data_IF_692237697866
#
_entry.id   IF_692237697866
#
_cell.length_a   1.000
_cell.length_b   1.000
_cell.length_c   1.000
_cell.angle_alpha   90.00
_cell.angle_beta   90.00
_cell.angle_gamma   90.00
#
_symmetry.space_group_name_H-M   'P 1'
#
loop_
_entity.id
_entity.type
_entity.pdbx_description
1 polymer ?
#
# COMPACT_ATOMS: atom_id res chain seq x y z
N UNK A 1 11.59 26.38 32.82
CA UNK A 1 11.36 26.57 31.13
C UNK A 1 11.52 25.44 30.41
N UNK A 2 10.47 24.45 30.17
CA UNK A 2 10.48 23.47 29.78
C UNK A 2 10.46 23.42 28.06
N UNK A 3 11.50 22.56 27.48
CA UNK A 3 11.51 22.61 26.08
C UNK A 3 10.76 22.46 25.39
N UNK A 4 10.24 23.23 24.77
CA UNK A 4 9.22 22.81 23.42
C UNK A 4 9.17 21.98 22.68
N UNK A 5 8.88 20.67 23.01
CA UNK A 5 8.88 19.53 22.33
C UNK A 5 8.39 19.95 20.86
N UNK A 6 8.89 19.78 19.95
CA UNK A 6 8.37 20.47 18.82
C UNK A 6 7.41 18.92 18.07
N UNK A 7 6.22 19.25 17.69
CA UNK A 7 4.99 17.94 17.44
C UNK A 7 6.08 16.77 16.55
N UNK A 8 6.07 15.89 16.91
CA UNK A 8 6.27 14.84 15.91
C UNK A 8 5.00 14.70 14.86
N UNK A 9 5.73 14.67 13.53
CA UNK A 9 4.92 14.60 12.52
C UNK A 9 5.26 13.45 11.64
N UNK A 10 4.08 12.77 11.25
CA UNK A 10 3.88 11.57 10.19
C UNK A 10 3.11 11.70 9.09
N UNK A 11 3.45 11.33 7.87
CA UNK A 11 2.71 11.46 6.82
C UNK A 11 2.68 10.31 6.61
N UNK A 12 1.49 9.47 5.82
CA UNK A 12 1.36 8.09 5.55
C UNK A 12 0.51 8.55 3.92
N UNK A 13 1.41 7.92 3.51
CA UNK A 13 0.99 7.60 1.82
C UNK A 13 0.37 6.17 1.42
N UNK A 14 -0.60 6.33 1.01
CA UNK A 14 -0.95 4.92 0.06
C UNK A 14 -0.39 4.34 -1.35
N UNK A 15 -0.23 3.09 -1.01
CA UNK A 15 0.48 2.76 -2.73
C UNK A 15 -0.22 3.05 -4.17
N UNK A 16 0.56 3.58 -4.75
CA UNK A 16 -0.31 3.80 -5.80
C UNK A 16 -1.44 2.61 -6.50
N UNK A 17 -2.28 2.94 -7.48
CA UNK A 17 -3.33 1.74 -7.88
C UNK A 17 -2.60 0.56 -8.68
N UNK A 18 -3.07 -0.67 -8.39
CA UNK A 18 -2.97 -1.88 -9.35
C UNK A 18 -3.51 -2.32 -9.91
N UNK A 19 -3.59 -3.46 -10.51
CA UNK A 19 -4.22 -4.30 -11.17
C UNK A 19 -5.75 -4.77 -10.25
N UNK A 20 -4.81 -4.88 -9.34
CA UNK A 20 -6.45 -5.62 -8.31
C UNK A 20 -6.65 -5.03 -7.58
N UNK A 21 -6.07 -3.50 -7.13
CA UNK A 21 -7.15 -2.53 -6.91
C UNK A 21 -8.05 -1.73 -7.65
N UNK A 22 -7.59 -1.38 -8.66
CA UNK A 22 -8.45 -1.72 -10.16
C UNK A 22 -9.80 -2.16 -10.07
N UNK A 23 -9.29 -3.91 -10.03
CA UNK A 23 -10.46 -4.74 -9.58
C UNK A 23 -11.49 -5.05 -8.85
N UNK A 24 -10.98 -4.35 -7.28
CA UNK A 24 -11.46 -5.02 -6.20
C UNK A 24 -11.19 -6.19 -5.96
N UNK A 25 -10.15 -6.44 -5.86
CA UNK A 25 -9.74 -8.10 -6.06
C UNK A 25 -8.33 -8.06 -5.09
N UNK A 26 -8.29 -9.43 -4.57
CA UNK A 26 -7.03 -9.75 -3.36
C UNK A 26 -5.82 -9.28 -4.01
N UNK A 27 -4.80 -8.87 -3.00
CA UNK A 27 -3.80 -8.27 -4.13
C UNK A 27 -2.93 -9.65 -3.92
N UNK A 28 -1.51 -9.77 -4.96
CA UNK A 28 -0.62 -10.80 -4.81
C UNK A 28 0.42 -10.61 -5.10
N UNK A 29 1.14 -9.56 -5.20
CA UNK A 29 2.44 -8.59 -5.26
C UNK A 29 3.00 -8.01 -6.71
N UNK A 30 1.66 -7.21 -7.03
CA UNK A 30 1.52 -7.03 -8.35
C UNK A 30 2.18 -5.63 -7.77
N UNK A 31 2.58 -5.42 -9.61
CA UNK A 31 3.74 -3.67 -9.74
C UNK A 31 1.92 -2.92 -9.68
N UNK A 32 3.04 -1.33 -9.21
CA UNK A 32 2.15 -0.31 -9.80
C UNK A 32 1.62 -0.32 -11.20
N UNK A 33 0.43 0.33 -11.81
CA UNK A 33 -0.19 0.56 -12.84
C UNK A 33 1.36 1.34 -13.69
N UNK A 34 1.43 0.83 -15.02
CA UNK A 34 2.53 2.34 -15.69
C UNK A 34 1.84 3.51 -15.79
N UNK A 35 0.52 3.63 -15.96
CA UNK A 35 0.02 5.09 -16.49
C UNK A 35 -0.09 5.64 -14.56
N UNK A 36 0.13 5.08 -13.36
CA UNK A 36 0.10 5.90 -12.24
C UNK A 36 1.24 5.91 -12.02
N UNK A 37 2.95 5.34 -12.63
CA UNK A 37 3.74 5.77 -11.96
C UNK A 37 4.42 6.78 -12.91
N UNK A 38 4.00 6.71 -14.20
CA UNK A 38 4.48 7.92 -15.09
C UNK A 38 3.47 9.07 -14.27
N UNK A 39 2.23 9.48 -13.71
CA UNK A 39 1.41 10.50 -13.71
C UNK A 39 2.07 10.65 -11.84
N UNK A 40 2.87 9.98 -11.10
CA UNK A 40 3.13 10.24 -10.01
C UNK A 40 4.69 10.92 -10.28
N UNK A 41 5.19 10.06 -11.12
CA UNK A 41 7.08 10.77 -11.69
C UNK A 41 6.86 11.96 -12.11
N UNK A 42 5.63 12.66 -12.62
CA UNK A 42 4.98 14.18 -13.04
C UNK A 42 5.28 14.94 -12.03
N UNK A 43 4.28 14.21 -11.20
CA UNK A 43 4.38 15.29 -10.13
C UNK A 43 5.19 16.35 -9.56
N UNK A 44 5.11 17.37 -9.26
CA UNK A 44 5.84 18.79 -9.16
C UNK A 44 5.87 18.78 -7.22
N UNK A 45 5.18 17.21 -7.08
CA UNK A 45 5.29 17.31 -5.60
C UNK A 45 6.51 17.77 -4.36
N UNK A 46 6.84 17.88 -3.52
CA UNK A 46 8.11 18.43 -2.51
C UNK A 46 7.36 17.43 -1.26
N UNK A 47 8.10 16.18 -1.09
CA UNK A 47 8.62 15.56 0.02
C UNK A 47 8.81 16.83 1.47
N UNK A 48 7.95 16.26 2.77
CA UNK A 48 8.19 17.24 4.03
C UNK A 48 9.38 16.46 4.19
N UNK A 49 10.31 17.45 4.55
CA UNK A 49 11.50 16.62 5.49
C UNK A 49 11.17 15.68 6.53
N UNK A 50 11.92 14.73 6.30
CA UNK A 50 11.13 13.21 7.24
C UNK A 50 12.69 12.99 7.47
N UNK A 51 12.81 12.27 8.80
CA UNK A 51 13.98 11.77 9.65
C UNK A 51 13.95 10.70 9.07
N UNK A 52 12.84 9.45 9.25
CA UNK A 52 12.58 8.58 8.24
C UNK A 52 11.73 7.96 7.35
N UNK A 53 12.04 7.60 6.24
CA UNK A 53 10.88 7.43 5.26
C UNK A 53 11.08 5.86 5.24
N UNK A 54 9.66 5.47 5.50
CA UNK A 54 9.82 3.59 5.47
C UNK A 54 8.58 3.57 4.13
N UNK A 55 8.67 1.96 4.14
CA UNK A 55 7.52 1.60 3.10
C UNK A 55 7.67 -0.01 3.32
N UNK A 56 6.74 -0.71 2.83
CA UNK A 56 6.21 -2.30 3.19
C UNK A 56 7.16 -2.71 2.31
N UNK A 57 7.54 -4.30 2.08
CA UNK A 57 8.08 -5.19 1.63
C UNK A 57 7.18 -5.21 0.28
N UNK A 58 6.22 -5.14 0.14
CA UNK A 58 5.30 -4.47 -1.23
C UNK A 58 6.07 -4.32 -2.65
N UNK A 59 5.42 -4.86 -3.95
CA UNK A 59 6.43 -3.90 -5.32
C UNK A 59 5.38 -2.84 -5.19
N UNK A 60 4.66 -2.49 -5.21
CA UNK A 60 3.69 -1.40 -4.74
C UNK A 60 3.91 -0.57 -4.64
N UNK A 61 3.95 -0.92 -2.97
CA UNK A 61 4.66 0.17 -2.09
C UNK A 61 5.90 0.97 -2.38
N UNK A 62 6.52 0.04 -2.69
CA UNK A 62 8.31 0.36 -3.22
C UNK A 62 8.41 1.32 -4.54
N UNK A 63 7.92 0.74 -5.29
CA UNK A 63 7.73 1.75 -6.88
C UNK A 63 6.93 2.71 -6.39
N UNK A 64 5.59 3.10 -5.29
CA UNK A 64 5.38 4.13 -5.04
C UNK A 64 6.13 5.00 -4.66
N UNK A 65 7.25 4.75 -3.78
CA UNK A 65 8.25 5.67 -2.90
C UNK A 65 8.96 5.97 -3.97
N UNK A 66 9.42 5.39 -4.91
CA UNK A 66 9.96 5.47 -6.14
C UNK A 66 9.57 6.98 -6.67
N UNK A 67 8.49 6.62 -7.49
CA UNK A 67 8.09 7.39 -8.46
C UNK A 67 7.70 8.67 -7.62
N UNK A 68 8.01 8.81 -6.35
CA UNK A 68 7.80 10.12 -5.66
C UNK A 68 9.13 10.61 -5.35
N UNK A 69 9.87 10.23 -5.73
CA UNK A 69 11.26 10.17 -5.70
C UNK A 69 11.81 10.24 -4.21
N UNK A 70 11.39 9.38 -3.04
CA UNK A 70 11.75 9.35 -2.13
C UNK A 70 12.90 7.64 -2.04
N UNK A 71 13.90 8.47 -0.73
CA UNK A 71 14.79 7.01 -0.26
C UNK A 71 13.79 6.39 0.55
N UNK A 72 12.98 5.63 0.55
CA UNK A 72 12.39 4.70 1.70
C UNK A 72 13.25 3.36 1.52
N UNK A 73 13.73 3.64 3.26
CA UNK A 73 13.59 2.32 3.88
C UNK A 73 12.53 0.80 3.88
N UNK A 74 12.99 0.13 3.39
CA UNK A 74 11.80 -1.55 3.61
C UNK A 74 11.99 -2.02 5.12
N UNK A 75 10.78 -1.54 5.42
CA UNK A 75 9.97 -2.32 6.87
C UNK A 75 9.51 -3.17 6.98
N UNK A 76 9.41 -4.41 7.02
CA UNK A 76 8.97 -5.71 6.85
C UNK A 76 7.49 -5.38 7.91
N UNK A 77 7.65 -4.58 9.39
CA UNK A 77 6.15 -4.45 10.46
C UNK A 77 5.39 -3.85 9.44
N UNK A 78 6.10 -2.88 8.29
CA UNK A 78 4.86 -1.74 7.41
C UNK A 78 4.32 -3.03 6.38
N UNK A 79 4.41 -4.42 6.65
CA UNK A 79 3.54 -5.52 5.43
C UNK A 79 2.63 -5.51 5.63
N UNK A 80 1.62 -5.60 4.60
CA UNK A 80 0.61 -5.27 4.14
C UNK A 80 -0.46 -6.97 4.85
N UNK A 81 -1.68 -7.09 5.34
CA UNK A 81 -2.32 -7.66 5.85
C UNK A 81 -2.22 -9.24 4.70
N UNK A 82 -2.19 -10.40 5.58
CA UNK A 82 -1.62 -12.13 5.23
C UNK A 82 -3.09 -11.93 4.53
N UNK A 83 -3.76 -11.70 3.33
CA UNK A 83 -5.06 -11.95 3.03
C UNK A 83 -4.87 -14.00 2.34
N UNK A 84 -4.26 -14.43 2.83
CA UNK A 84 -3.81 -16.02 2.47
C UNK A 84 -4.73 -16.88 1.50
N UNK A 85 -5.21 -17.36 1.79
CA UNK A 85 -6.04 -18.35 0.76
C UNK A 85 -6.89 -17.75 -0.05
N UNK A 86 -6.99 -16.13 -0.11
CA UNK A 86 -8.14 -15.38 -0.44
C UNK A 86 -7.06 -14.23 -1.40
N UNK A 87 -6.08 -14.18 -1.81
CA UNK A 87 -5.18 -13.45 -2.84
C UNK A 87 -5.77 -13.99 -3.61
N UNK A 88 -6.00 -13.26 -4.92
CA UNK A 88 -6.50 -13.28 -6.47
C UNK A 88 -7.98 -13.39 -6.28
N UNK A 89 -8.91 -13.52 -5.70
CA UNK A 89 -9.88 -13.69 -5.40
C UNK A 89 -10.81 -12.17 -5.34
N UNK A 90 -12.02 -12.44 -6.49
CA UNK A 90 -12.68 -11.14 -6.73
C UNK A 90 -13.49 -10.26 -5.16
N UNK A 91 -13.90 -9.45 -5.21
CA UNK A 91 -14.92 -9.16 -3.69
C UNK A 91 -16.06 -9.82 -4.07
N UNK A 92 -16.39 -9.89 -5.17
CA UNK A 92 -18.37 -10.11 -5.65
C UNK A 92 -18.15 -12.01 -5.58
N UNK A 93 -17.27 -12.39 -5.81
CA UNK A 93 -16.90 -14.01 -5.47
C UNK A 93 -17.06 -14.78 -4.04
N UNK A 94 -16.52 -13.44 -2.86
CA UNK A 94 -17.01 -13.70 -1.44
C UNK A 94 -18.06 -13.82 -0.89
N UNK A 95 -18.95 -13.21 -1.31
CA UNK A 95 -20.71 -13.20 -1.05
C UNK A 95 -21.28 -14.73 -1.11
N UNK A 96 -20.86 -15.48 -1.82
CA UNK A 96 -21.41 -17.19 -2.12
C UNK A 96 -20.51 -18.13 -1.67
N UNK A 97 -19.81 -17.99 -0.65
CA UNK A 97 -18.70 -18.90 0.12
C UNK A 97 -18.93 -18.81 2.08
N UNK A 98 -19.95 -17.53 2.24
CA UNK A 98 -19.81 -17.56 3.44
C UNK A 98 -21.39 -18.30 4.18
N UNK A 99 -22.46 -18.74 2.95
CA UNK A 99 -23.54 -19.06 3.36
C UNK A 99 -23.29 -20.62 3.29
N UNK A 100 -21.68 -21.44 2.59
CA UNK A 100 -21.44 -22.86 2.37
C UNK A 100 -21.06 -23.47 4.02
N UNK A 101 -20.34 -22.44 4.26
CA UNK A 101 -19.14 -23.07 5.73
C UNK A 101 -20.22 -22.82 6.86
N UNK A 102 -21.09 -21.72 6.66
CA UNK A 102 -22.47 -22.02 8.20
C UNK A 102 -23.17 -23.25 7.92
N UNK A 103 -23.48 -23.94 6.80
CA UNK A 103 -24.67 -24.79 6.81
C UNK A 103 -24.18 -26.18 6.80
N UNK A 104 -22.58 -26.77 6.81
CA UNK A 104 -22.32 -27.82 6.65
C UNK A 104 -21.61 -27.93 8.28
N UNK A 105 -22.65 -28.51 9.05
CA UNK A 105 -22.55 -28.54 10.68
C UNK A 105 -23.70 -29.02 12.09
#
# INVERSE_FOLDING_TARGET
>A
MEPESNPSRITFISHAATGASRAASFPLDESVLPKEYEEISSLSWAAPHARYVLCGPEQRTRQTAEALNLSAEVDLELRDCDYGNWCGYDSKQFRRRILKVCWSG
#
